data_IF_124668375302
#
_entry.id   IF_124668375302
#
_cell.length_a   1.000
_cell.length_b   1.000
_cell.length_c   1.000
_cell.angle_alpha   90.00
_cell.angle_beta   90.00
_cell.angle_gamma   90.00
#
_symmetry.space_group_name_H-M   'P 1'
#
loop_
_entity.id
_entity.type
_entity.pdbx_description
1 polymer ?
#
# COMPACT_ATOMS: atom_id res chain seq x y z
N UNK A 1 15.51 -23.60 36.28
CA UNK A 1 14.07 -23.63 35.48
C UNK A 1 13.45 -22.51 35.29
N UNK A 2 13.32 -22.18 33.96
CA UNK A 2 12.36 -20.50 34.10
C UNK A 2 11.00 -21.29 33.56
N UNK A 3 10.01 -21.28 34.42
CA UNK A 3 8.64 -21.89 34.04
C UNK A 3 7.77 -20.29 33.81
N UNK A 4 8.44 -19.49 34.18
CA UNK A 4 7.35 -18.59 33.66
C UNK A 4 7.71 -17.94 31.90
N UNK A 5 8.96 -18.30 31.04
CA UNK A 5 8.63 -18.47 29.47
C UNK A 5 7.80 -19.50 29.25
N UNK A 6 7.41 -20.59 30.25
CA UNK A 6 6.95 -21.60 29.20
C UNK A 6 5.82 -21.17 29.76
N UNK A 7 5.17 -20.23 30.89
CA UNK A 7 4.00 -19.89 31.35
C UNK A 7 3.21 -18.86 30.06
N UNK A 8 4.22 -18.18 29.84
CA UNK A 8 3.92 -16.91 28.94
C UNK A 8 3.36 -17.81 27.45
N UNK A 9 4.57 -18.42 27.31
CA UNK A 9 4.36 -19.24 25.76
C UNK A 9 2.69 -19.98 25.46
N UNK A 10 2.46 -20.22 26.77
CA UNK A 10 1.31 -21.10 27.06
C UNK A 10 0.03 -21.01 27.10
N UNK A 11 -0.07 -19.21 27.63
CA UNK A 11 -0.73 -18.44 27.24
C UNK A 11 -0.84 -18.25 26.21
N UNK A 12 -0.47 -17.92 25.12
CA UNK A 12 -0.85 -17.44 23.67
C UNK A 12 -1.73 -18.18 22.86
N UNK A 13 -2.72 -17.61 22.46
CA UNK A 13 -2.97 -18.36 21.33
C UNK A 13 -2.62 -19.04 20.38
N UNK A 14 -2.76 -20.24 19.71
CA UNK A 14 -2.20 -20.56 19.02
C UNK A 14 -2.98 -20.22 17.48
N UNK A 15 -2.10 -19.95 16.54
CA UNK A 15 -3.14 -19.16 15.31
C UNK A 15 -2.46 -20.01 14.22
N UNK A 16 -2.77 -20.09 12.93
CA UNK A 16 -2.52 -20.72 11.71
C UNK A 16 -1.91 -19.59 11.40
N UNK A 17 -0.82 -19.64 9.99
CA UNK A 17 -0.35 -18.45 9.17
C UNK A 17 -1.99 -17.59 8.99
N UNK A 18 -2.68 -18.26 7.52
CA UNK A 18 -3.87 -18.01 7.76
C UNK A 18 -4.43 -16.76 8.64
N UNK A 19 -4.68 -17.47 9.86
CA UNK A 19 -5.64 -16.68 10.70
C UNK A 19 -4.45 -15.24 11.43
N UNK A 20 -3.11 -15.97 11.27
CA UNK A 20 -2.47 -14.34 11.71
C UNK A 20 -2.40 -13.60 10.59
N UNK A 21 -1.98 -13.67 9.39
CA UNK A 21 -2.77 -13.49 8.26
C UNK A 21 -3.35 -12.24 8.12
N UNK A 22 -4.79 -12.46 8.05
CA UNK A 22 -6.05 -12.23 8.41
C UNK A 22 -6.02 -11.08 9.81
N UNK A 23 -5.33 -11.67 10.45
CA UNK A 23 -5.10 -10.42 11.72
C UNK A 23 -4.49 -9.07 11.03
N UNK A 24 -3.45 -9.73 10.33
CA UNK A 24 -2.32 -8.35 10.44
C UNK A 24 -3.51 -7.64 9.36
N UNK A 25 -4.04 -7.81 8.14
CA UNK A 25 -4.46 -7.44 7.36
C UNK A 25 -5.80 -6.58 8.07
N UNK A 26 -6.58 -7.38 8.93
CA UNK A 26 -7.41 -6.42 9.71
C UNK A 26 -6.70 -4.96 10.25
N UNK A 27 -5.82 -5.09 11.26
CA UNK A 27 -5.39 -4.19 11.89
C UNK A 27 -4.34 -3.22 11.08
N UNK A 28 -4.04 -3.43 9.75
CA UNK A 28 -3.52 -2.47 8.75
C UNK A 28 -4.32 -1.86 7.76
N UNK A 29 -5.79 -2.36 7.73
CA UNK A 29 -6.50 -1.66 6.98
C UNK A 29 -7.03 -1.10 7.64
N UNK A 30 -7.52 -1.01 9.36
CA UNK A 30 -8.40 -0.58 9.73
C UNK A 30 -7.50 0.82 10.43
N UNK A 31 -5.92 0.97 9.98
CA UNK A 31 -5.29 2.19 10.52
C UNK A 31 -5.02 2.52 9.59
N UNK A 32 -4.82 2.31 8.27
CA UNK A 32 -4.21 3.25 6.96
C UNK A 32 -6.08 3.11 6.06
N UNK A 33 -6.73 3.86 6.47
CA UNK A 33 -7.95 3.83 5.95
C UNK A 33 -7.64 4.60 4.43
N UNK A 34 -7.15 5.96 4.73
CA UNK A 34 -6.49 6.50 3.88
C UNK A 34 -5.48 7.30 3.97
N UNK A 35 -4.46 7.39 3.15
CA UNK A 35 -3.53 7.92 3.31
C UNK A 35 -2.74 8.62 2.39
N UNK A 36 -1.86 9.59 2.64
CA UNK A 36 -1.44 10.80 1.46
C UNK A 36 0.30 10.01 1.40
N UNK A 37 0.64 9.68 0.26
CA UNK A 37 1.61 8.75 0.13
C UNK A 37 2.85 9.57 -0.72
N UNK A 38 4.03 10.48 -0.54
CA UNK A 38 5.02 10.62 -2.03
C UNK A 38 5.96 9.89 -1.96
N UNK A 39 5.73 9.88 -3.24
CA UNK A 39 6.79 9.00 -3.67
C UNK A 39 7.08 9.18 -5.37
N UNK A 40 7.97 8.36 -5.79
CA UNK A 40 8.14 8.27 -7.14
C UNK A 40 7.51 7.27 -7.82
N UNK A 41 6.99 7.40 -9.40
CA UNK A 41 6.44 6.70 -9.91
C UNK A 41 7.70 5.45 -10.66
N UNK A 42 7.76 4.07 -10.18
CA UNK A 42 8.61 3.10 -11.05
C UNK A 42 7.89 2.08 -11.53
N UNK A 43 8.31 1.97 -12.96
CA UNK A 43 7.26 0.60 -13.23
C UNK A 43 5.83 0.71 -13.88
N UNK A 44 4.78 1.88 -14.07
CA UNK A 44 3.79 1.81 -14.52
C UNK A 44 3.41 0.79 -15.25
N UNK A 45 2.31 -0.02 -14.90
CA UNK A 45 2.38 -1.15 -16.31
C UNK A 45 0.67 -1.11 -15.88
N UNK A 46 -0.49 -0.97 -17.14
CA UNK A 46 -1.59 -1.15 -17.23
C UNK A 46 -1.63 -2.67 -18.16
N UNK A 47 -2.66 -3.38 -17.13
CA UNK A 47 -2.84 -4.89 -17.80
C UNK A 47 -4.14 -4.83 -18.10
N UNK A 48 -4.05 -6.11 -19.43
CA UNK A 48 -5.29 -6.25 -20.03
C UNK A 48 -6.57 -5.78 -19.54
N UNK A 49 -7.03 -6.02 -18.64
CA UNK A 49 -7.64 -6.03 -18.01
C UNK A 49 -7.99 -4.54 -17.48
N UNK A 50 -7.30 -3.32 -17.59
CA UNK A 50 -7.30 -2.36 -17.60
C UNK A 50 -7.04 -1.46 -16.37
N UNK A 51 -6.44 -2.83 -15.48
CA UNK A 51 -6.10 -2.24 -14.28
C UNK A 51 -4.49 -1.49 -14.27
N UNK A 52 -4.44 -0.74 -13.07
CA UNK A 52 -2.72 -0.06 -13.43
C UNK A 52 -2.32 -0.47 -12.51
N UNK A 53 -0.69 -1.23 -12.27
CA UNK A 53 0.32 -1.78 -11.35
C UNK A 53 1.25 -0.84 -11.43
N UNK A 54 2.21 0.05 -10.64
CA UNK A 54 3.54 0.71 -10.06
C UNK A 54 3.55 0.56 -8.69
N UNK A 55 4.98 1.12 -9.28
CA UNK A 55 5.90 1.38 -7.68
C UNK A 55 5.64 2.38 -6.85
N UNK A 56 5.96 2.96 -5.83
CA UNK A 56 6.32 3.84 -5.50
C UNK A 56 7.39 3.53 -4.80
N UNK A 57 8.56 4.61 -4.61
CA UNK A 57 10.05 4.71 -4.22
C UNK A 57 10.29 5.85 -3.43
N UNK A 58 11.09 5.49 -2.85
CA UNK A 58 11.73 6.37 -2.27
C UNK A 58 13.38 6.24 -1.72
N UNK A 59 14.46 7.08 -1.30
CA UNK A 59 15.56 6.71 -0.90
C UNK A 59 15.61 5.42 -0.08
N UNK A 60 14.54 4.84 0.67
CA UNK A 60 14.91 3.67 1.40
C UNK A 60 13.94 3.21 1.59
N UNK A 61 12.54 2.94 0.77
CA UNK A 61 11.82 1.90 0.63
C UNK A 61 11.36 2.04 -0.25
N UNK A 62 10.57 0.96 -1.02
CA UNK A 62 9.35 0.45 -2.28
C UNK A 62 8.14 0.18 -1.53
N UNK A 63 7.21 0.32 -2.56
CA UNK A 63 6.12 0.44 -2.01
C UNK A 63 5.03 -0.27 -3.45
N UNK A 64 4.16 -1.41 -3.30
CA UNK A 64 3.58 -1.50 -4.66
C UNK A 64 2.40 -0.54 -4.47
N UNK A 65 2.15 -0.35 -5.54
CA UNK A 65 0.27 0.14 -5.95
C UNK A 65 -0.76 -0.37 -6.86
N UNK A 66 -1.92 -0.41 -6.69
CA UNK A 66 -2.82 -1.09 -7.67
C UNK A 66 -4.04 -0.42 -8.00
N UNK A 67 -4.13 0.55 -8.88
CA UNK A 67 -5.33 1.27 -8.97
C UNK A 67 -6.37 0.46 -10.39
N UNK A 68 -7.28 0.47 -9.80
CA UNK A 68 -8.52 -0.63 -10.25
C UNK A 68 -9.06 0.24 -11.85
N UNK A 69 -9.54 -0.57 -12.33
CA UNK A 69 -9.27 0.09 -13.61
C UNK A 69 -10.82 1.08 -13.78
N UNK A 70 -11.66 1.14 -13.27
CA UNK A 70 -12.14 2.12 -12.71
C UNK A 70 -12.08 3.28 -12.53
N UNK A 71 -11.21 3.64 -11.29
CA UNK A 71 -9.97 4.56 -10.76
C UNK A 71 -8.81 4.94 -11.66
N UNK A 72 -8.72 4.11 -12.48
CA UNK A 72 -7.45 3.99 -13.10
C UNK A 72 -7.52 4.93 -14.73
N UNK A 73 -9.31 5.00 -15.04
CA UNK A 73 -9.69 5.51 -16.36
C UNK A 73 -9.87 6.92 -15.70
N UNK A 74 -9.89 7.27 -14.45
CA UNK A 74 -10.49 8.77 -13.75
C UNK A 74 -8.94 9.41 -13.58
N UNK A 75 -8.13 8.78 -13.30
CA UNK A 75 -6.93 9.81 -13.04
C UNK A 75 -6.76 10.82 -13.78
N UNK A 76 -6.14 11.94 -12.92
CA UNK A 76 -6.22 13.26 -13.28
C UNK A 76 -4.54 13.63 -13.80
N UNK A 77 -3.40 12.45 -13.72
CA UNK A 77 -2.53 12.67 -13.89
C UNK A 77 -2.17 11.38 -14.49
N UNK A 78 -1.50 11.42 -15.46
CA UNK A 78 -0.71 9.95 -16.25
C UNK A 78 0.33 9.14 -15.28
N UNK A 79 0.03 8.24 -15.30
CA UNK A 79 1.41 7.64 -14.59
C UNK A 79 2.83 7.25 -15.52
N UNK A 80 3.79 8.22 -15.48
CA UNK A 80 4.95 7.90 -15.92
C UNK A 80 5.65 7.26 -15.05
N UNK A 81 7.12 6.89 -15.35
CA UNK A 81 7.98 6.15 -14.79
C UNK A 81 8.48 7.51 -14.77
N UNK A 82 9.62 7.74 -13.10
CA UNK A 82 10.29 8.72 -12.63
C UNK A 82 9.38 9.88 -12.51
N UNK A 83 8.13 10.07 -12.27
CA UNK A 83 7.24 11.18 -12.01
C UNK A 83 6.83 10.99 -10.39
N UNK A 84 7.83 12.18 -9.94
CA UNK A 84 7.15 12.61 -8.23
C UNK A 84 5.75 12.43 -8.44
N UNK A 85 5.28 11.71 -7.56
CA UNK A 85 3.84 12.21 -7.20
C UNK A 85 3.16 12.00 -5.70
N UNK A 86 1.84 12.39 -5.19
CA UNK A 86 1.30 11.93 -4.11
C UNK A 86 0.38 11.50 -4.46
N UNK A 87 0.11 10.26 -3.60
CA UNK A 87 -0.73 8.94 -3.95
C UNK A 87 -1.67 8.90 -3.07
N UNK A 88 -3.16 8.72 -3.35
CA UNK A 88 -3.87 8.62 -2.14
C UNK A 88 -4.20 7.38 -2.44
N UNK A 89 -4.68 7.21 -1.42
CA UNK A 89 -5.09 5.55 -1.20
C UNK A 89 -5.76 4.78 0.32
N UNK A 90 -6.27 3.32 0.66
CA UNK A 90 -5.86 3.17 1.43
C UNK A 90 -4.42 1.53 1.58
N UNK A 91 -4.03 1.46 2.47
CA UNK A 91 -3.40 0.24 2.65
C UNK A 91 -3.96 -1.20 3.06
N UNK A 92 -3.44 -2.10 2.38
CA UNK A 92 -4.27 -3.16 2.21
C UNK A 92 -2.79 -4.39 2.48
N UNK A 93 -3.36 -5.51 2.64
CA UNK A 93 -1.83 -6.53 2.90
C UNK A 93 -2.64 -7.48 1.66
N UNK A 94 -1.33 -8.52 1.21
CA UNK A 94 -1.83 -9.79 0.62
C UNK A 94 -1.31 -10.81 1.18
N UNK A 95 -2.73 -11.50 1.76
CA UNK A 95 -2.27 -12.39 2.58
C UNK A 95 -1.73 -13.52 2.45
N UNK A 96 -1.95 -13.89 1.22
CA UNK A 96 -1.22 -14.75 0.70
C UNK A 96 0.98 -15.15 0.21
N UNK A 97 1.41 -13.59 0.34
CA UNK A 97 3.02 -13.68 0.21
C UNK A 97 3.02 -12.53 1.34
N UNK A 98 2.22 -12.11 2.56
CA UNK A 98 2.50 -11.54 3.49
C UNK A 98 3.19 -10.18 3.22
N UNK A 99 2.53 -9.11 2.81
CA UNK A 99 3.10 -7.89 1.68
C UNK A 99 1.94 -6.97 1.91
N UNK A 100 2.21 -5.34 2.00
CA UNK A 100 1.16 -4.80 1.74
C UNK A 100 1.39 -3.87 0.61
N UNK A 101 0.18 -3.51 0.33
CA UNK A 101 0.47 -2.39 -0.79
C UNK A 101 -0.57 -1.20 -1.10
N UNK A 102 -0.93 -0.14 -1.69
CA UNK A 102 -1.60 0.52 -1.62
C UNK A 102 -2.42 0.32 -2.54
N UNK A 103 -3.83 0.64 -2.40
CA UNK A 103 -5.16 1.01 -3.66
C UNK A 103 -5.15 2.18 -3.98
N UNK A 104 -5.15 2.77 -5.36
CA UNK A 104 -4.61 3.84 -5.31
C UNK A 104 -6.35 4.23 -5.36
N UNK A 105 -6.50 5.45 -5.51
CA UNK A 105 -7.32 6.38 -5.09
C UNK A 105 -7.27 7.55 -6.13
N UNK A 106 -6.12 8.15 -6.35
CA UNK A 106 -5.64 9.66 -7.01
C UNK A 106 -4.42 9.55 -6.77
N UNK A 107 -4.08 10.33 -7.66
CA UNK A 107 -2.69 10.77 -7.53
C UNK A 107 -2.16 11.97 -8.39
N UNK A 108 -1.65 12.64 -7.42
CA UNK A 108 -1.57 14.15 -7.74
C UNK A 108 -0.29 14.69 -8.07
N UNK A 109 0.54 15.48 -8.87
CA UNK A 109 1.53 15.54 -8.78
C UNK A 109 2.60 16.36 -8.07
N UNK A 110 3.32 15.93 -6.80
CA UNK A 110 4.13 16.54 -6.07
C UNK A 110 4.94 17.83 -6.14
N UNK A 111 4.86 18.86 -5.76
CA UNK A 111 5.55 20.32 -5.53
C UNK A 111 4.07 21.34 -6.51
N UNK A 112 3.40 20.71 -7.71
CA UNK A 112 2.79 21.45 -8.60
C UNK A 112 1.91 21.89 -7.86
N UNK A 113 1.31 21.42 -6.98
CA UNK A 113 0.12 21.75 -6.58
C UNK A 113 0.12 22.48 -4.87
N UNK A 114 1.79 22.61 -5.01
CA UNK A 114 1.41 24.07 -4.14
C UNK A 114 1.96 24.96 -4.60
N UNK A 115 2.97 24.98 -5.94
CA UNK A 115 2.89 26.45 -6.82
C UNK A 115 1.45 26.69 -7.13
N UNK A 116 0.46 25.86 -7.53
CA UNK A 116 -0.58 26.22 -7.72
C UNK A 116 -1.69 26.79 -6.86
N UNK A 117 -1.26 26.55 -5.71
CA UNK A 117 -1.95 27.00 -4.70
C UNK A 117 -1.43 28.70 -4.05
N UNK A 118 -0.19 29.22 -4.76
CA UNK A 118 -0.41 30.23 -4.47
C UNK A 118 -0.65 30.99 -5.17
#
# INVERSE_FOLDING_TARGET
>A
MDNRSIDFTDNLPELTVSELSNQVKFTVESNFQRVRVKGEISRPTRASSGHLYLTLKDENAVLDGICWRGTAQRLSIEPEDGLEVICIGKITTYPGRSKYQIIIEELEHAGEGALLKL
#
